data_IF_025973779893
#
_entry.id   IF_025973779893
#
_cell.length_a   1.000
_cell.length_b   1.000
_cell.length_c   1.000
_cell.angle_alpha   90.00
_cell.angle_beta   90.00
_cell.angle_gamma   90.00
#
_symmetry.space_group_name_H-M   'P 1'
#
loop_
_entity.id
_entity.type
_entity.pdbx_description
1 polymer ?
#
# COMPACT_ATOMS: atom_id res chain seq x y z
N UNK A 1 15.22 -13.84 52.05
CA UNK A 1 14.67 -12.68 50.71
C UNK A 1 15.02 -13.29 49.92
N UNK A 2 14.25 -14.64 49.09
CA UNK A 2 14.49 -15.04 48.27
C UNK A 2 13.45 -16.18 47.66
N UNK A 3 12.30 -15.03 46.97
CA UNK A 3 11.38 -15.39 46.40
C UNK A 3 10.17 -14.68 45.65
N UNK A 4 10.92 -13.66 45.21
CA UNK A 4 9.90 -12.71 44.71
C UNK A 4 10.41 -12.37 43.19
N UNK A 5 11.23 -13.23 42.51
CA UNK A 5 11.61 -12.95 41.37
C UNK A 5 10.90 -13.53 40.31
N UNK A 6 10.21 -14.99 40.76
CA UNK A 6 10.05 -15.76 39.26
C UNK A 6 8.75 -15.63 39.10
N UNK A 7 7.77 -14.76 39.31
CA UNK A 7 6.45 -14.49 39.10
C UNK A 7 6.52 -13.54 38.00
N UNK A 8 7.12 -12.89 37.49
CA UNK A 8 7.36 -11.92 36.46
C UNK A 8 7.75 -12.56 34.86
N UNK A 9 8.21 -13.92 35.32
CA UNK A 9 8.97 -14.29 34.03
C UNK A 9 7.72 -14.96 32.87
N UNK A 10 6.48 -15.09 33.53
CA UNK A 10 5.17 -16.35 33.05
C UNK A 10 4.23 -15.22 32.24
N UNK A 11 4.14 -14.20 31.81
CA UNK A 11 3.12 -13.01 31.13
C UNK A 11 3.42 -12.94 30.06
N UNK A 12 4.53 -12.90 29.52
CA UNK A 12 5.13 -12.96 28.05
C UNK A 12 4.59 -13.93 27.08
N UNK A 13 3.74 -14.88 27.19
CA UNK A 13 3.55 -16.11 25.64
C UNK A 13 2.43 -15.75 25.43
N UNK A 14 1.46 -14.90 25.62
CA UNK A 14 -0.04 -14.96 25.16
C UNK A 14 0.54 -13.80 23.75
N UNK A 15 1.35 -13.71 22.98
CA UNK A 15 1.15 -13.19 21.60
C UNK A 15 0.35 -13.60 20.99
N UNK A 16 -1.29 -13.49 20.95
CA UNK A 16 -2.31 -13.75 20.09
C UNK A 16 -2.09 -13.87 18.81
N UNK A 17 -1.85 -15.12 18.23
CA UNK A 17 -1.61 -15.38 17.21
C UNK A 17 -3.26 -15.39 16.44
N UNK A 18 -3.49 -14.09 16.60
CA UNK A 18 -4.62 -13.85 15.66
C UNK A 18 -4.66 -13.88 13.93
N UNK A 19 -4.57 -14.86 13.21
CA UNK A 19 -4.84 -14.89 12.02
C UNK A 19 -5.85 -13.78 11.66
N UNK A 20 -5.17 -12.77 10.92
CA UNK A 20 -6.05 -11.88 10.42
C UNK A 20 -6.72 -12.44 9.30
N UNK A 21 -7.86 -12.38 9.84
CA UNK A 21 -8.96 -12.65 8.99
C UNK A 21 -9.18 -11.80 7.89
N UNK A 22 -9.13 -12.22 6.37
CA UNK A 22 -8.88 -11.35 5.72
C UNK A 22 -10.18 -10.74 5.51
N UNK A 23 -10.77 -9.41 5.41
CA UNK A 23 -11.34 -8.17 5.69
C UNK A 23 -12.79 -8.74 4.75
N UNK A 24 -14.39 -8.40 5.26
CA UNK A 24 -15.39 -9.05 4.48
C UNK A 24 -15.61 -8.31 3.34
N UNK A 25 -14.71 -8.37 1.67
CA UNK A 25 -14.79 -7.44 0.75
C UNK A 25 -15.60 -8.31 -0.22
N UNK A 26 -16.76 -8.10 -0.89
CA UNK A 26 -16.61 -8.75 -2.27
C UNK A 26 -15.26 -8.62 -3.35
N UNK A 27 -15.19 -10.15 -3.75
CA UNK A 27 -14.04 -10.09 -4.84
C UNK A 27 -14.13 -9.00 -5.70
N UNK A 28 -15.43 -8.43 -6.25
CA UNK A 28 -15.84 -7.86 -7.56
C UNK A 28 -15.54 -6.24 -6.54
N UNK A 29 -15.62 -5.90 -6.03
CA UNK A 29 -15.63 -4.44 -4.84
C UNK A 29 -13.99 -4.80 -5.05
N UNK A 30 -13.07 -5.38 -4.49
CA UNK A 30 -11.84 -5.58 -4.36
C UNK A 30 -11.26 -5.56 -5.98
N UNK A 31 -11.88 -5.66 -7.01
CA UNK A 31 -10.98 -5.76 -8.22
C UNK A 31 -11.34 -4.80 -8.87
N UNK A 32 -12.40 -4.19 -8.88
CA UNK A 32 -12.53 -2.57 -8.89
C UNK A 32 -11.55 -1.84 -8.32
N UNK A 33 -11.63 -1.34 -7.33
CA UNK A 33 -10.60 -0.74 -6.11
C UNK A 33 -9.02 -1.34 -6.62
N UNK A 34 -8.88 -2.65 -7.33
CA UNK A 34 -7.06 -2.72 -7.32
C UNK A 34 -7.35 -1.95 -9.17
N UNK A 35 -8.22 -2.32 -9.71
CA UNK A 35 -7.69 -1.43 -11.21
C UNK A 35 -7.86 -0.04 -11.04
N UNK A 36 -8.51 0.67 -10.27
CA UNK A 36 -8.53 2.23 -10.02
C UNK A 36 -7.16 2.60 -10.04
N UNK A 37 -6.70 1.51 -8.21
CA UNK A 37 -4.99 1.60 -7.72
C UNK A 37 -4.07 1.91 -8.94
N UNK A 38 -3.90 0.65 -9.79
CA UNK A 38 -3.19 0.50 -10.66
C UNK A 38 -3.45 1.26 -12.06
N UNK A 39 -4.36 1.88 -12.77
CA UNK A 39 -4.58 2.76 -13.67
C UNK A 39 -4.43 4.36 -13.22
N UNK A 40 -4.51 4.52 -11.81
CA UNK A 40 -4.08 5.50 -11.33
C UNK A 40 -2.26 6.06 -11.18
N UNK A 41 -2.14 5.54 -10.72
CA UNK A 41 -0.56 5.28 -9.96
C UNK A 41 0.90 4.99 -11.44
N UNK A 42 -0.10 4.17 -12.25
CA UNK A 42 0.08 3.97 -14.09
C UNK A 42 0.10 5.27 -14.55
N UNK A 43 -1.20 5.72 -14.31
CA UNK A 43 -1.41 7.67 -15.50
C UNK A 43 -0.32 8.26 -15.21
N UNK A 44 -0.48 8.66 -13.78
CA UNK A 44 0.12 9.09 -12.65
C UNK A 44 2.23 9.12 -13.39
N UNK A 45 2.48 8.28 -13.14
CA UNK A 45 3.85 7.51 -13.30
C UNK A 45 4.35 8.17 -14.74
N UNK A 46 3.59 8.49 -16.24
CA UNK A 46 3.77 8.39 -17.24
C UNK A 46 3.54 10.03 -17.60
N UNK A 47 3.21 11.04 -16.55
CA UNK A 47 3.39 12.29 -16.78
C UNK A 47 4.83 13.00 -16.96
N UNK A 48 4.92 13.63 -17.97
CA UNK A 48 6.17 14.14 -18.28
C UNK A 48 6.21 15.78 -17.67
N UNK A 49 5.31 16.57 -17.44
CA UNK A 49 5.28 17.76 -16.51
C UNK A 49 5.18 17.07 -15.18
N UNK A 50 6.07 18.14 -14.66
CA UNK A 50 6.63 17.96 -13.06
C UNK A 50 5.37 18.10 -12.00
N UNK A 51 5.28 19.48 -12.65
CA UNK A 51 4.85 20.15 -11.50
C UNK A 51 2.75 19.55 -11.78
N UNK A 52 2.08 19.26 -12.32
CA UNK A 52 1.27 18.64 -12.91
C UNK A 52 1.12 17.34 -12.48
N UNK A 53 2.50 16.33 -12.64
CA UNK A 53 2.16 14.77 -11.84
C UNK A 53 1.95 15.37 -10.32
N UNK A 54 2.60 16.26 -9.41
CA UNK A 54 3.02 16.64 -8.21
C UNK A 54 1.39 16.72 -8.17
N UNK A 55 1.38 17.71 -8.52
CA UNK A 55 -0.49 17.82 -8.37
C UNK A 55 -1.58 16.91 -8.49
N UNK A 56 -1.27 16.03 -9.45
CA UNK A 56 -2.43 15.25 -9.55
C UNK A 56 -2.00 13.75 -8.38
N UNK A 57 -0.56 13.58 -8.19
CA UNK A 57 -0.48 12.73 -6.67
C UNK A 57 -0.72 13.28 -5.24
N UNK A 58 -0.88 14.60 -5.23
CA UNK A 58 -0.82 15.06 -4.29
C UNK A 58 -2.47 15.04 -4.03
N UNK A 59 -2.99 15.53 -4.70
CA UNK A 59 -4.79 15.37 -4.99
C UNK A 59 -5.49 14.17 -4.89
N UNK A 60 -4.63 12.98 -5.63
CA UNK A 60 -4.95 11.68 -5.34
C UNK A 60 -5.07 11.40 -3.95
N UNK A 61 -4.20 11.32 -3.46
CA UNK A 61 -3.08 11.27 -1.86
C UNK A 61 -4.62 11.73 -0.93
N UNK A 62 -4.73 13.04 -1.08
CA UNK A 62 -5.68 14.08 -0.60
C UNK A 62 -7.47 13.37 -0.47
N UNK A 63 -7.61 13.38 -1.57
CA UNK A 63 -8.83 12.95 -1.64
C UNK A 63 -9.39 11.70 -2.02
N UNK A 64 -8.66 10.95 -1.21
CA UNK A 64 -8.51 9.25 -1.01
C UNK A 64 -9.96 8.53 -1.98
N UNK A 65 -8.91 8.99 -3.07
CA UNK A 65 -9.50 8.34 -4.63
C UNK A 65 -9.64 7.05 -4.45
N UNK A 66 -9.30 6.15 -3.51
CA UNK A 66 -9.64 4.80 -3.11
C UNK A 66 -9.88 4.65 -1.50
N UNK A 67 -11.13 4.02 -1.79
CA UNK A 67 -11.39 3.80 0.17
C UNK A 67 -10.94 2.28 -0.53
N UNK A 68 -9.57 2.00 0.76
CA UNK A 68 -9.12 0.84 0.78
C UNK A 68 -9.25 0.39 2.23
N UNK A 69 -9.83 -0.92 1.65
CA UNK A 69 -9.61 -2.01 3.36
C UNK A 69 -8.60 -2.95 2.58
N UNK A 70 -7.37 -3.00 3.65
CA UNK A 70 -6.00 -4.16 3.37
C UNK A 70 -6.81 -5.21 3.31
N UNK A 71 -6.53 -6.24 2.61
CA UNK A 71 -6.65 -7.64 2.10
C UNK A 71 -5.46 -8.14 3.12
N UNK A 72 -3.72 -7.96 1.94
CA UNK A 72 -2.41 -8.01 2.61
C UNK A 72 -1.97 -6.78 3.15
N UNK A 73 -1.17 -5.69 1.99
CA UNK A 73 -1.17 -4.32 2.28
C UNK A 73 -1.18 -3.35 1.08
N UNK A 74 -1.89 -3.69 0.06
CA UNK A 74 -1.92 -3.25 -1.30
C UNK A 74 -2.44 -1.74 -1.02
N UNK A 75 -3.16 -1.87 0.01
CA UNK A 75 -3.22 0.30 -0.12
C UNK A 75 -2.13 0.59 0.32
N UNK A 76 -1.27 -0.03 1.07
CA UNK A 76 -0.27 0.86 1.95
C UNK A 76 0.72 1.14 0.70
N UNK A 77 0.54 0.10 -0.11
CA UNK A 77 1.76 0.37 -1.29
C UNK A 77 1.39 1.50 -2.39
N UNK A 78 0.20 1.18 -2.37
CA UNK A 78 -0.53 2.33 -3.06
C UNK A 78 -0.35 3.47 -2.58
N UNK A 79 -0.65 4.06 -1.55
CA UNK A 79 -0.24 5.48 -0.90
C UNK A 79 1.57 5.34 -0.70
N UNK A 80 2.35 4.18 -0.53
CA UNK A 80 3.46 4.78 -0.65
C UNK A 80 4.01 5.79 -1.93
N UNK A 81 3.67 4.64 -3.21
CA UNK A 81 3.93 5.32 -4.83
C UNK A 81 3.23 6.36 -4.57
N UNK A 82 2.29 6.87 -4.27
CA UNK A 82 1.81 8.70 -4.29
C UNK A 82 2.88 9.29 -3.60
N UNK A 83 3.04 9.10 -2.26
CA UNK A 83 3.54 9.62 -1.23
C UNK A 83 5.41 10.14 -2.04
N UNK A 84 6.08 8.95 -2.57
CA UNK A 84 7.19 8.92 -3.12
C UNK A 84 7.23 9.73 -4.56
N UNK A 85 6.45 10.09 -5.40
CA UNK A 85 5.93 10.59 -6.62
C UNK A 85 5.74 12.11 -5.93
N UNK A 86 5.30 12.26 -4.74
CA UNK A 86 5.04 13.81 -4.55
C UNK A 86 6.41 14.27 -3.94
N UNK A 87 7.12 13.47 -3.32
CA UNK A 87 8.39 13.53 -2.42
C UNK A 87 9.37 14.00 -3.97
N UNK A 88 9.44 12.74 -5.02
CA UNK A 88 10.35 13.39 -6.20
C UNK A 88 10.63 13.94 -6.74
N UNK A 89 8.89 14.83 -6.59
CA UNK A 89 8.79 16.06 -7.31
C UNK A 89 8.37 17.35 -6.66
N UNK A 90 9.55 17.50 -5.26
CA UNK A 90 9.27 18.19 -4.60
C UNK A 90 10.59 19.42 -4.78
N UNK A 91 11.45 19.11 -5.45
CA UNK A 91 12.31 20.20 -5.93
C UNK A 91 12.01 20.46 -7.59
N UNK A 92 11.17 19.70 -7.97
CA UNK A 92 10.32 20.39 -9.27
C UNK A 92 11.54 19.00 -10.39
N UNK A 93 12.05 18.27 -9.97
CA UNK A 93 12.74 17.67 -11.29
C UNK A 93 11.94 16.06 -11.17
N UNK A 94 12.37 15.20 -11.23
CA UNK A 94 12.19 13.70 -11.78
C UNK A 94 12.62 13.15 -12.22
N UNK A 95 13.83 12.40 -12.00
CA UNK A 95 14.87 11.97 -12.99
C UNK A 95 14.73 10.27 -13.23
N UNK A 96 15.43 9.65 -14.13
CA UNK A 96 15.06 8.19 -14.40
C UNK A 96 15.20 7.34 -13.72
N UNK A 97 15.80 7.34 -12.61
CA UNK A 97 16.38 6.82 -11.27
C UNK A 97 15.06 6.78 -10.58
N UNK A 98 14.80 7.58 -10.24
CA UNK A 98 13.02 7.66 -9.46
C UNK A 98 12.01 7.53 -10.32
N UNK A 99 11.95 7.70 -11.73
CA UNK A 99 10.94 6.95 -12.54
C UNK A 99 11.26 5.65 -12.26
N UNK A 100 12.58 5.28 -12.34
CA UNK A 100 12.72 3.50 -12.48
C UNK A 100 12.38 2.69 -11.08
N UNK A 101 12.41 3.14 -9.97
CA UNK A 101 11.68 3.01 -8.61
C UNK A 101 10.80 2.99 -8.40
N UNK A 102 9.59 3.94 -9.22
CA UNK A 102 8.52 3.87 -9.27
C UNK A 102 7.89 3.12 -10.29
N UNK A 103 8.72 2.26 -11.30
CA UNK A 103 8.06 1.58 -11.78
C UNK A 103 8.21 0.48 -11.43
N UNK A 104 9.05 -0.32 -10.49
CA UNK A 104 9.34 -0.96 -9.36
C UNK A 104 8.91 -1.71 -8.42
N UNK A 105 7.78 -0.63 -8.25
CA UNK A 105 6.61 -0.38 -7.23
C UNK A 105 5.46 -0.40 -7.52
N UNK A 106 5.23 -0.19 -8.60
CA UNK A 106 4.18 -0.33 -9.35
C UNK A 106 3.95 -1.61 -9.46
N UNK A 107 4.66 -2.74 -10.01
CA UNK A 107 5.22 -4.13 -10.28
C UNK A 107 5.17 -5.00 -9.05
N UNK A 108 5.45 -4.46 -8.04
CA UNK A 108 5.26 -4.99 -6.55
C UNK A 108 3.79 -4.33 -5.72
N UNK A 109 3.11 -3.43 -6.53
CA UNK A 109 1.55 -3.63 -5.94
C UNK A 109 0.77 -4.64 -6.48
N UNK A 110 0.81 -4.66 -7.99
CA UNK A 110 0.56 -5.44 -9.27
C UNK A 110 0.53 -7.00 -8.33
N UNK A 111 1.96 -7.42 -8.28
CA UNK A 111 2.09 -8.77 -7.68
C UNK A 111 1.54 -8.76 -6.20
N UNK A 112 0.96 -7.69 -5.11
CA UNK A 112 0.58 -8.11 -3.96
C UNK A 112 -0.94 -8.05 -4.14
N UNK A 113 -2.05 -6.97 -5.26
CA UNK A 113 -2.93 -7.28 -5.64
C UNK A 113 -3.74 -8.80 -6.24
N UNK A 114 -2.37 -9.85 -7.19
CA UNK A 114 -2.89 -10.54 -7.49
C UNK A 114 -2.47 -12.01 -6.50
N UNK A 115 -1.69 -11.62 -5.32
CA UNK A 115 -1.63 -12.57 -3.62
C UNK A 115 -3.36 -12.39 -3.02
N UNK A 116 -3.12 -10.78 -2.99
CA UNK A 116 -4.70 -10.86 -2.05
C UNK A 116 -5.70 -11.03 -2.65
N UNK A 117 -5.58 -11.09 -4.60
CA UNK A 117 -7.22 -11.90 -4.90
C UNK A 117 -7.23 -13.16 -4.70
N UNK A 118 -6.22 -14.07 -4.48
CA UNK A 118 -6.29 -15.36 -4.74
C UNK A 118 -6.35 -15.72 -2.99
N UNK A 119 -6.38 -14.67 -1.86
CA UNK A 119 -6.66 -15.12 -1.00
C UNK A 119 -8.23 -14.56 -0.44
N UNK A 120 -9.01 -13.98 -0.96
CA UNK A 120 -10.33 -13.68 -1.64
C UNK A 120 -10.82 -15.03 -2.46
N UNK A 121 -10.45 -15.75 -3.30
CA UNK A 121 -10.96 -16.82 -4.06
C UNK A 121 -10.45 -18.25 -2.79
N UNK A 122 -9.99 -18.18 -1.93
CA UNK A 122 -9.38 -19.55 -1.14
C UNK A 122 -10.45 -19.49 0.11
N UNK A 123 -11.59 -18.30 0.39
CA UNK A 123 -12.33 -18.38 1.51
C UNK A 123 -13.34 -19.20 1.68
#
# INVERSE_FOLDING_TARGET
>A
MKCFFIFILSLTVLACNKKQTAPDIPLSEFNDKARVMIGVVTKISKEQNIEKLKKIATYTQFARVVDCKDVLHECKHYNDILTKMIRYTEDGQFDNSERKDIQEKIQALKLEISQARQVLLER
#
